data_IF_278379236184
#
_entry.id   IF_278379236184
#
_cell.length_a   1.000
_cell.length_b   1.000
_cell.length_c   1.000
_cell.angle_alpha   90.00
_cell.angle_beta   90.00
_cell.angle_gamma   90.00
#
_symmetry.space_group_name_H-M   'P 1'
#
loop_
_entity.id
_entity.type
_entity.pdbx_description
1 polymer ?
#
# COMPACT_ATOMS: atom_id res chain seq x y z
N UNK A 1 33.79 3.32 -14.87
CA UNK A 1 33.66 1.75 -14.89
C UNK A 1 33.08 0.77 -13.26
N UNK A 2 34.24 0.84 -12.59
CA UNK A 2 33.67 -0.30 -11.22
C UNK A 2 32.75 0.40 -10.44
N UNK A 3 32.10 1.37 -10.52
CA UNK A 3 31.00 1.77 -9.45
C UNK A 3 29.76 1.40 -10.62
N UNK A 4 29.94 1.67 -12.02
CA UNK A 4 28.70 1.42 -12.69
C UNK A 4 28.48 -0.14 -12.55
N UNK A 5 29.30 -0.81 -12.54
CA UNK A 5 28.99 -2.42 -12.48
C UNK A 5 28.47 -2.86 -11.13
N UNK A 6 28.96 -2.10 -9.85
CA UNK A 6 28.57 -1.88 -8.55
C UNK A 6 27.55 -1.64 -8.57
N UNK A 7 26.95 -0.90 -8.98
CA UNK A 7 25.35 -0.40 -8.94
C UNK A 7 24.52 -0.84 -9.39
N UNK A 8 24.70 -1.90 -10.93
CA UNK A 8 24.22 -2.76 -11.99
C UNK A 8 23.72 -4.02 -10.54
N UNK A 9 24.94 -4.54 -9.94
CA UNK A 9 24.85 -5.55 -8.72
C UNK A 9 23.83 -5.66 -8.10
N UNK A 10 24.30 -4.37 -7.21
CA UNK A 10 23.01 -3.85 -6.52
C UNK A 10 21.58 -3.86 -6.77
N UNK A 11 21.26 -3.16 -7.77
CA UNK A 11 20.09 -3.33 -8.52
C UNK A 11 19.73 -4.65 -8.88
N UNK A 12 20.60 -5.72 -9.42
CA UNK A 12 20.40 -7.05 -10.13
C UNK A 12 19.98 -8.05 -8.47
N UNK A 13 20.82 -7.52 -7.56
CA UNK A 13 20.74 -8.36 -6.21
C UNK A 13 19.09 -7.58 -5.39
N UNK A 14 18.69 -6.57 -5.53
CA UNK A 14 17.05 -5.65 -5.39
C UNK A 14 16.43 -6.70 -5.84
N UNK A 15 16.82 -6.88 -7.75
CA UNK A 15 15.75 -7.18 -8.71
C UNK A 15 15.45 -9.31 -8.31
N UNK A 16 16.66 -9.48 -7.23
CA UNK A 16 16.70 -10.84 -7.14
C UNK A 16 15.77 -11.33 -5.60
N UNK A 17 16.05 -10.29 -5.24
CA UNK A 17 15.63 -10.54 -3.90
C UNK A 17 13.84 -10.49 -3.83
N UNK A 18 13.46 -9.93 -4.47
CA UNK A 18 12.10 -9.59 -4.60
C UNK A 18 11.86 -10.57 -5.90
N UNK A 19 11.76 -11.92 -5.18
CA UNK A 19 10.81 -12.84 -6.23
C UNK A 19 10.03 -13.46 -7.41
N UNK A 20 9.15 -11.53 -7.08
CA UNK A 20 8.25 -11.12 -8.07
C UNK A 20 8.01 -9.47 -8.40
N UNK A 21 8.55 -9.04 -9.41
CA UNK A 21 8.32 -7.73 -10.33
C UNK A 21 6.63 -7.10 -9.93
N UNK A 22 5.75 -8.09 -9.44
CA UNK A 22 4.18 -7.68 -9.44
C UNK A 22 3.90 -6.71 -8.12
N UNK A 23 4.64 -6.96 -6.90
CA UNK A 23 4.62 -6.86 -5.78
C UNK A 23 4.33 -5.06 -5.87
N UNK A 24 6.03 -4.48 -6.27
CA UNK A 24 6.24 -3.08 -6.30
C UNK A 24 5.34 -1.92 -6.82
N UNK A 25 5.11 -3.26 -8.65
CA UNK A 25 4.27 -2.54 -9.38
C UNK A 25 2.93 -2.38 -9.00
N UNK A 26 1.72 -3.11 -8.03
CA UNK A 26 0.75 -2.99 -7.49
C UNK A 26 0.60 -1.76 -6.88
N UNK A 27 1.75 -1.60 -6.04
CA UNK A 27 1.51 -0.64 -4.82
C UNK A 27 1.98 0.80 -6.02
N UNK A 28 2.86 0.76 -6.69
CA UNK A 28 3.47 1.90 -7.36
C UNK A 28 1.72 2.31 -7.93
N UNK A 29 0.98 1.70 -8.15
CA UNK A 29 -0.22 2.14 -8.90
C UNK A 29 -1.08 3.09 -7.91
N UNK A 30 -0.54 2.09 -6.70
CA UNK A 30 -1.96 3.15 -6.08
C UNK A 30 -1.51 4.37 -5.02
N UNK A 31 -0.05 5.16 -5.55
CA UNK A 31 0.19 5.82 -5.15
C UNK A 31 -0.32 7.49 -5.39
N UNK A 32 -0.66 7.64 -6.61
CA UNK A 32 -1.24 8.52 -7.13
C UNK A 32 -2.36 8.85 -6.73
N UNK A 33 -3.27 8.07 -6.12
CA UNK A 33 -4.62 7.98 -5.28
C UNK A 33 -4.63 8.88 -4.10
N UNK A 34 -2.93 8.40 -3.62
CA UNK A 34 -2.94 9.32 -2.16
C UNK A 34 -2.51 11.02 -2.51
N UNK A 35 -1.25 11.01 -3.72
CA UNK A 35 -0.72 12.34 -4.17
C UNK A 35 -2.28 12.94 -4.38
N UNK A 36 -3.61 12.37 -5.34
CA UNK A 36 -4.85 13.49 -5.94
C UNK A 36 -5.32 13.65 -4.09
N UNK A 37 -5.13 12.81 -3.55
CA UNK A 37 -6.26 13.41 -2.22
C UNK A 37 -5.08 14.49 -1.59
N UNK A 38 -3.67 14.65 -1.28
CA UNK A 38 -3.07 15.69 -0.97
C UNK A 38 -3.72 17.03 -1.70
N UNK A 39 -3.50 17.00 -2.74
CA UNK A 39 -3.58 18.38 -3.87
C UNK A 39 -5.19 18.39 -3.88
N UNK A 40 -6.33 17.78 -3.56
CA UNK A 40 -7.53 18.27 -3.54
C UNK A 40 -7.49 18.83 -2.03
N UNK A 41 -7.50 18.27 -1.50
CA UNK A 41 -7.27 19.22 0.50
C UNK A 41 -6.57 20.68 0.29
N UNK A 42 -5.03 20.74 -0.30
CA UNK A 42 -4.67 21.85 -0.45
C UNK A 42 -5.57 22.92 -1.15
N UNK A 43 -5.96 22.14 -2.42
CA UNK A 43 -6.41 23.30 -3.36
C UNK A 43 -7.64 23.40 -3.03
N UNK A 44 -8.17 23.18 -1.60
CA UNK A 44 -9.65 23.21 -1.31
C UNK A 44 -9.24 24.23 -0.21
N UNK A 45 -8.66 24.45 0.37
CA UNK A 45 -8.19 25.08 1.39
C UNK A 45 -7.44 26.28 0.63
N UNK A 46 -6.78 26.57 -0.35
CA UNK A 46 -6.54 27.74 -1.16
C UNK A 46 -5.10 27.94 -0.72
N UNK A 47 -4.06 26.65 -0.45
CA UNK A 47 -2.54 26.79 0.11
C UNK A 47 -2.09 26.51 -1.24
N UNK A 48 -0.78 27.15 -1.41
CA UNK A 48 0.15 27.20 -2.49
C UNK A 48 0.65 25.93 -2.33
N UNK A 49 1.50 25.23 -3.46
CA UNK A 49 2.55 24.33 -3.79
C UNK A 49 3.84 24.97 -3.26
N UNK A 50 3.97 24.68 -1.88
CA UNK A 50 5.63 25.29 -1.26
C UNK A 50 6.31 24.09 -1.30
N UNK A 51 7.61 24.46 -0.78
CA UNK A 51 8.32 22.85 -0.52
C UNK A 51 8.04 22.71 0.85
N UNK A 52 7.19 22.89 1.85
CA UNK A 52 6.80 22.23 2.92
C UNK A 52 5.07 21.59 2.50
N UNK A 53 4.56 21.72 1.30
CA UNK A 53 3.37 20.72 0.69
C UNK A 53 4.71 19.88 0.24
N UNK A 54 5.27 20.15 -0.98
CA UNK A 54 6.44 19.21 -0.99
C UNK A 54 6.67 17.72 -0.35
N UNK A 55 7.60 18.00 0.88
CA UNK A 55 8.00 17.56 1.70
C UNK A 55 6.31 16.72 2.28
N UNK A 56 5.55 17.42 2.70
CA UNK A 56 4.19 16.90 3.08
C UNK A 56 4.12 15.72 1.99
N UNK A 57 3.41 15.97 0.85
CA UNK A 57 3.71 14.87 -0.29
C UNK A 57 4.43 13.96 -0.20
N UNK A 58 5.59 13.90 -0.11
CA UNK A 58 6.90 12.44 0.19
C UNK A 58 6.26 11.51 1.24
N UNK A 59 6.08 12.49 2.55
CA UNK A 59 5.80 11.76 3.62
C UNK A 59 4.46 10.67 3.62
N UNK A 60 3.50 11.45 2.96
CA UNK A 60 2.18 10.76 2.57
C UNK A 60 2.53 9.29 1.29
N UNK A 61 3.41 9.64 0.77
CA UNK A 61 3.68 8.49 -0.19
C UNK A 61 4.27 7.31 0.73
N UNK A 62 5.53 7.74 1.31
CA UNK A 62 5.79 6.88 2.26
C UNK A 62 4.59 6.10 3.21
N UNK A 63 3.97 6.54 3.80
CA UNK A 63 2.78 6.00 4.44
C UNK A 63 2.05 4.80 3.47
N UNK A 64 1.42 6.09 2.35
CA UNK A 64 0.48 4.78 1.56
C UNK A 64 1.25 3.81 0.68
N UNK A 65 3.04 3.61 0.90
CA UNK A 65 3.82 2.84 0.41
C UNK A 65 3.57 1.75 1.26
N UNK A 66 4.25 2.45 2.40
CA UNK A 66 4.18 1.51 3.50
C UNK A 66 2.99 0.51 4.02
N UNK A 67 1.56 1.61 3.87
CA UNK A 67 0.30 0.44 4.13
C UNK A 67 -0.08 -0.68 2.72
N UNK A 68 0.23 -0.29 1.78
CA UNK A 68 0.22 -1.16 0.19
C UNK A 68 0.72 -2.53 0.22
N UNK A 69 2.40 -2.15 0.70
CA UNK A 69 3.33 -3.23 0.56
C UNK A 69 2.72 -4.50 1.14
N UNK A 70 2.50 -3.70 2.66
CA UNK A 70 2.04 -4.89 3.83
C UNK A 70 0.88 -5.80 3.82
N UNK A 71 0.07 -5.10 2.96
CA UNK A 71 -1.05 -5.96 2.53
C UNK A 71 -0.77 -6.87 1.58
N UNK A 72 -0.19 -6.53 0.12
CA UNK A 72 0.39 -7.05 -0.60
C UNK A 72 1.38 -8.18 -0.62
N UNK A 73 2.13 -8.09 0.23
CA UNK A 73 2.97 -8.63 0.61
C UNK A 73 1.97 -10.03 1.50
N UNK A 74 1.06 -10.11 2.35
CA UNK A 74 0.39 -10.79 3.28
C UNK A 74 -0.55 -11.64 2.13
N UNK A 75 -1.00 -10.70 0.89
CA UNK A 75 -1.68 -11.97 0.14
C UNK A 75 -1.04 -12.50 -0.58
N UNK A 76 0.36 -12.39 -1.20
CA UNK A 76 1.37 -13.02 -1.52
C UNK A 76 1.36 -14.12 -0.69
N UNK A 77 2.03 -13.98 0.70
CA UNK A 77 2.09 -15.06 1.79
C UNK A 77 0.98 -15.88 1.23
N UNK A 78 -0.27 -15.70 1.83
CA UNK A 78 -1.40 -16.58 1.89
C UNK A 78 -1.13 -17.51 0.54
N UNK A 79 -1.02 -16.94 -0.70
CA UNK A 79 -1.09 -17.76 -1.79
C UNK A 79 0.11 -18.55 -1.72
N UNK A 80 0.78 -18.39 -1.27
CA UNK A 80 2.46 -19.36 -1.25
C UNK A 80 1.72 -20.44 -0.29
N UNK A 81 1.20 -20.47 0.49
CA UNK A 81 0.30 -21.18 1.37
C UNK A 81 -0.76 -21.92 0.78
N UNK A 82 -1.07 -21.38 -0.50
CA UNK A 82 -1.98 -22.50 -0.84
C UNK A 82 -3.34 -21.90 -1.10
N UNK A 83 -3.47 -20.82 -0.76
CA UNK A 83 -4.62 -19.94 -0.81
C UNK A 83 -5.28 -19.70 -1.95
N UNK A 84 -6.79 -18.91 -3.00
CA UNK A 84 -7.31 -18.68 -4.03
C UNK A 84 -6.33 -17.30 -3.57
N UNK A 85 -6.08 -16.09 -5.04
CA UNK A 85 -5.83 -15.42 -5.32
C UNK A 85 -6.71 -14.57 -4.37
N UNK A 86 -8.19 -14.70 -4.71
CA UNK A 86 -8.91 -13.72 -4.30
C UNK A 86 -9.13 -13.94 -2.71
N UNK A 87 -9.26 -14.95 -2.57
CA UNK A 87 -9.31 -15.02 -0.77
C UNK A 87 -8.12 -14.76 -0.02
N UNK A 88 -7.63 -15.14 -0.32
CA UNK A 88 -5.98 -14.20 0.05
C UNK A 88 -5.62 -12.92 -0.07
N UNK A 89 -6.62 -11.97 -1.12
CA UNK A 89 -6.47 -10.53 -1.38
C UNK A 89 -6.98 -10.12 -0.32
N UNK A 90 -8.35 -10.81 -0.12
CA UNK A 90 -9.35 -10.44 1.20
C UNK A 90 -9.03 -10.89 2.33
N UNK A 91 -8.24 -11.99 2.69
CA UNK A 91 -7.58 -12.13 4.52
C UNK A 91 -6.70 -11.01 4.79
N UNK A 92 -5.49 -10.70 3.96
CA UNK A 92 -4.81 -9.80 3.78
C UNK A 92 -5.19 -8.51 3.95
N UNK A 93 -6.19 -8.00 3.45
CA UNK A 93 -6.85 -6.63 3.58
C UNK A 93 -7.63 -6.91 5.30
N UNK A 94 -8.37 -7.83 5.32
CA UNK A 94 -8.91 -7.64 6.35
C UNK A 94 -7.86 -7.61 7.86
N UNK A 95 -6.72 -8.08 7.85
CA UNK A 95 -6.02 -8.24 8.53
C UNK A 95 -4.92 -6.93 9.15
N UNK A 96 -4.94 -6.78 7.90
CA UNK A 96 -4.01 -5.06 7.74
C UNK A 96 -5.29 -3.68 8.24
N UNK A 97 -6.14 -4.39 8.13
CA UNK A 97 -7.39 -2.77 8.45
C UNK A 97 -7.47 -2.27 9.51
N UNK A 98 -7.28 -3.25 10.65
CA UNK A 98 -7.14 -2.45 11.78
C UNK A 98 -5.61 -1.72 12.01
N UNK A 99 -4.54 -2.38 12.12
CA UNK A 99 -3.38 -1.84 11.79
C UNK A 99 -3.44 -0.34 11.24
N UNK A 100 -3.98 -0.54 10.25
CA UNK A 100 -3.93 0.65 8.89
C UNK A 100 -4.73 1.80 9.31
N UNK A 101 -5.67 1.95 10.28
CA UNK A 101 -6.66 2.73 10.92
C UNK A 101 -5.91 3.22 12.11
N UNK A 102 -5.64 2.26 13.31
CA UNK A 102 -5.04 2.97 13.99
C UNK A 102 -3.78 3.69 13.69
N UNK A 103 -3.07 3.54 12.88
CA UNK A 103 -1.89 3.79 12.35
C UNK A 103 -1.99 5.78 11.60
N UNK A 104 -2.97 5.48 10.79
CA UNK A 104 -3.68 6.90 9.90
C UNK A 104 -4.32 7.11 11.00
N UNK A 105 -5.11 7.15 11.86
CA UNK A 105 -5.86 7.75 12.82
C UNK A 105 -4.65 8.89 13.39
N UNK A 106 -3.61 7.86 14.61
CA UNK A 106 -2.42 8.10 15.04
C UNK A 106 -1.66 9.57 14.54
N UNK A 107 -1.40 9.08 13.07
CA UNK A 107 -0.75 10.57 12.35
C UNK A 107 -1.79 11.61 11.98
N UNK A 108 -2.95 11.31 11.67
CA UNK A 108 -4.14 12.90 11.60
C UNK A 108 -4.43 13.42 12.62
N UNK A 109 -4.48 12.75 13.49
CA UNK A 109 -4.74 13.43 15.14
C UNK A 109 -2.99 14.06 15.27
N UNK A 110 -2.02 13.57 14.91
CA UNK A 110 -0.36 14.18 15.18
C UNK A 110 -0.67 15.12 14.23
N UNK A 111 -1.00 15.14 13.02
CA UNK A 111 -0.34 16.57 12.08
C UNK A 111 -1.75 17.59 12.06
N UNK A 112 -2.60 17.34 13.03
CA UNK A 112 -3.79 18.41 13.08
C UNK A 112 -3.49 19.69 14.08
N UNK A 113 -2.87 19.95 14.50
CA UNK A 113 -2.06 21.40 15.24
C UNK A 113 -1.84 21.57 14.74
N UNK A 114 -0.90 21.40 13.52
CA UNK A 114 -0.16 21.61 12.32
C UNK A 114 -1.05 22.31 11.30
N UNK A 115 -2.11 21.59 11.11
CA UNK A 115 -3.47 22.25 10.26
C UNK A 115 -3.95 23.28 10.99
N UNK A 116 -4.03 23.84 11.96
CA UNK A 116 -5.18 24.40 12.87
C UNK A 116 -3.77 25.45 13.25
N UNK A 117 -2.83 25.34 13.24
CA UNK A 117 -1.61 26.67 13.36
C UNK A 117 -1.46 27.98 12.70
N UNK A 118 -1.74 28.82 13.98
CA UNK A 118 -1.65 30.54 13.74
C UNK A 118 -0.67 31.09 14.07
N UNK A 119 0.06 32.37 13.67
CA UNK A 119 0.93 33.38 13.91
C UNK A 119 2.30 32.76 13.29
N UNK A 120 3.33 33.45 13.66
CA UNK A 120 4.62 33.64 12.70
C UNK A 120 4.82 31.85 11.91
N UNK A 121 4.94 31.93 10.87
CA UNK A 121 5.54 31.03 10.18
C UNK A 121 4.22 29.81 10.06
N UNK A 122 3.00 30.19 10.23
CA UNK A 122 1.81 29.15 9.79
C UNK A 122 1.89 28.82 8.83
N UNK A 123 1.82 29.92 7.78
CA UNK A 123 1.65 29.20 6.19
C UNK A 123 2.59 27.95 6.12
N UNK A 124 4.05 27.65 5.88
CA UNK A 124 4.19 26.50 5.87
C UNK A 124 3.78 25.41 6.93
N UNK A 125 3.47 25.30 8.17
CA UNK A 125 2.62 24.28 9.07
C UNK A 125 1.26 24.20 8.50
N UNK A 126 0.94 25.10 8.07
CA UNK A 126 -0.97 24.88 7.14
C UNK A 126 -0.20 24.15 5.93
N UNK A 127 0.83 24.35 4.78
CA UNK A 127 0.85 23.72 3.89
C UNK A 127 0.76 22.06 3.85
N UNK A 128 2.16 21.68 4.96
CA UNK A 128 2.90 20.57 5.34
C UNK A 128 1.79 20.06 5.93
N UNK A 129 0.80 20.81 7.01
CA UNK A 129 -0.24 19.99 7.89
C UNK A 129 -1.41 19.38 6.91
N UNK A 130 -1.70 20.28 6.31
CA UNK A 130 -3.12 20.22 5.07
C UNK A 130 -2.40 18.86 3.81
N UNK A 131 -1.46 19.13 3.44
CA UNK A 131 -1.32 18.08 2.42
C UNK A 131 -0.94 16.78 2.92
N UNK A 132 -0.43 16.37 4.11
CA UNK A 132 -0.38 15.26 5.12
C UNK A 132 -1.63 14.76 5.13
N UNK A 133 -2.62 15.80 6.39
CA UNK A 133 -3.75 14.94 6.21
C UNK A 133 -5.23 14.63 5.11
N UNK A 134 -4.74 15.68 4.22
CA UNK A 134 -5.68 14.81 3.15
C UNK A 134 -5.09 13.76 2.84
N UNK A 135 -4.11 13.77 2.13
CA UNK A 135 -3.42 12.69 1.60
C UNK A 135 -3.45 11.34 2.06
N UNK A 136 -3.30 11.58 3.93
CA UNK A 136 -3.04 10.26 4.26
C UNK A 136 -4.89 9.62 4.44
N UNK A 137 -5.35 11.06 4.90
CA UNK A 137 -7.01 10.43 4.98
C UNK A 137 -7.44 9.77 3.44
N UNK A 138 -7.18 10.23 2.41
CA UNK A 138 -7.85 9.66 1.30
C UNK A 138 -6.67 8.74 0.96
N UNK A 139 -5.70 8.35 1.11
CA UNK A 139 -4.64 6.85 1.10
C UNK A 139 -5.57 5.89 1.97
N UNK A 140 -5.97 6.07 3.47
CA UNK A 140 -6.73 5.38 4.01
C UNK A 140 -7.93 4.90 3.31
N UNK A 141 -8.63 6.04 3.19
CA UNK A 141 -9.97 5.40 2.78
C UNK A 141 -9.93 4.68 1.38
N UNK A 142 -9.26 5.12 0.55
CA UNK A 142 -9.15 4.60 -0.82
C UNK A 142 -8.26 3.69 -1.23
N UNK A 143 -7.16 3.72 -0.80
CA UNK A 143 -6.06 2.75 -0.75
C UNK A 143 -6.19 1.30 0.24
N UNK A 144 -7.03 1.09 1.36
CA UNK A 144 -7.64 -0.32 1.47
C UNK A 144 -8.19 -0.69 0.52
N UNK A 145 -9.12 -0.35 -0.33
CA UNK A 145 -9.75 -1.06 -1.39
C UNK A 145 -9.23 -0.92 -3.19
N UNK A 146 -8.27 0.18 -3.15
CA UNK A 146 -7.46 0.22 -4.32
C UNK A 146 -6.33 -0.57 -4.57
N UNK A 147 -5.63 -0.92 -3.32
CA UNK A 147 -4.56 -1.83 -2.96
C UNK A 147 -4.37 -3.19 -3.33
N UNK A 148 -5.90 -3.91 -3.01
CA UNK A 148 -6.14 -5.20 -2.97
C UNK A 148 -6.71 -5.40 -4.97
N UNK A 149 -7.63 -4.75 -5.26
CA UNK A 149 -7.88 -4.42 -6.26
C UNK A 149 -6.84 -4.41 -7.65
N UNK A 150 -5.65 -3.48 -7.75
CA UNK A 150 -4.73 -3.53 -8.13
C UNK A 150 -3.94 -4.90 -8.27
N UNK A 151 -3.39 -5.49 -6.69
CA UNK A 151 -2.84 -6.64 -7.15
C UNK A 151 -3.52 -7.72 -7.69
N UNK A 152 -5.15 -7.58 -7.27
CA UNK A 152 -5.85 -9.12 -8.02
C UNK A 152 -5.42 -8.58 -9.82
N UNK A 153 -5.42 -7.23 -10.33
CA UNK A 153 -5.53 -7.09 -11.39
C UNK A 153 -4.22 -7.42 -12.12
N UNK A 154 -3.21 -7.02 -11.47
CA UNK A 154 -1.60 -7.04 -11.93
C UNK A 154 -1.20 -8.56 -11.66
N UNK A 155 -2.16 -9.36 -10.86
CA UNK A 155 -1.47 -10.76 -10.67
C UNK A 155 -2.64 -11.66 -11.75
N UNK A 156 -3.63 -11.06 -12.25
CA UNK A 156 -4.28 -11.82 -13.33
C UNK A 156 -3.56 -11.88 -14.41
N UNK A 157 -2.77 -10.30 -14.75
CA UNK A 157 -1.97 -10.38 -16.19
C UNK A 157 -0.76 -10.67 -15.88
N UNK A 158 -0.13 -11.11 -15.16
CA UNK A 158 1.25 -11.60 -14.99
C UNK A 158 0.80 -13.06 -13.81
N UNK A 159 0.20 -14.02 -14.54
CA UNK A 159 0.38 -15.14 -13.51
C UNK A 159 1.49 -15.56 -13.51
N UNK A 160 2.46 -15.35 -12.39
CA UNK A 160 3.76 -16.20 -12.12
C UNK A 160 3.03 -17.22 -11.96
N UNK A 161 3.87 -18.55 -12.45
CA UNK A 161 3.93 -20.04 -12.58
C UNK A 161 3.52 -20.79 -10.86
N UNK A 162 2.30 -20.35 -10.42
CA UNK A 162 1.94 -20.64 -9.16
C UNK A 162 1.44 -22.14 -9.38
N UNK A 163 2.01 -23.01 -9.28
CA UNK A 163 1.72 -24.80 -9.58
C UNK A 163 0.48 -24.84 -8.95
N UNK A 164 -0.55 -24.91 -10.17
CA UNK A 164 -2.18 -25.65 -9.52
C UNK A 164 -1.41 -27.17 -8.89
N UNK A 165 -2.04 -27.32 -7.91
CA UNK A 165 -1.64 -28.35 -7.31
C UNK A 165 -2.56 -28.43 -6.40
N UNK A 166 -4.12 -28.05 -6.06
CA UNK A 166 -4.72 -28.31 -5.55
C UNK A 166 -6.29 -29.32 -6.45
N UNK A 167 -6.19 -29.92 -7.24
CA UNK A 167 -7.04 -30.48 -7.33
C UNK A 167 -8.05 -31.31 -6.48
N UNK A 168 -9.13 -30.62 -6.17
CA UNK A 168 -10.42 -30.98 -5.51
C UNK A 168 -11.31 -32.11 -5.96
N UNK A 169 -10.28 -33.77 -6.02
CA UNK A 169 -10.89 -34.72 -6.07
C UNK A 169 -12.34 -35.07 -5.50
N UNK A 170 -13.35 -35.16 -6.27
CA UNK A 170 -14.69 -34.95 -5.88
C UNK A 170 -15.47 -36.25 -5.00
N UNK A 171 -15.67 -36.52 -4.19
CA UNK A 171 -16.57 -37.30 -3.54
C UNK A 171 -16.29 -38.93 -3.19
N UNK A 172 -16.00 -38.69 -1.79
CA UNK A 172 -16.51 -40.39 -1.63
C UNK A 172 -16.61 -40.03 0.04
N UNK A 173 -17.82 -40.31 0.61
CA UNK A 173 -18.16 -40.62 2.00
C UNK A 173 -18.14 -42.02 2.28
N UNK A 174 -17.13 -41.98 3.25
CA UNK A 174 -17.03 -43.05 4.13
C UNK A 174 -16.83 -42.50 5.71
N UNK A 175 -17.78 -42.76 6.61
CA UNK A 175 -17.33 -42.64 7.82
C UNK A 175 -17.59 -44.46 8.59
N UNK A 176 -16.38 -44.65 9.08
CA UNK A 176 -16.17 -46.19 9.44
C UNK A 176 -17.50 -46.36 10.76
N UNK A 177 -17.88 -47.40 10.37
CA UNK A 177 -18.50 -48.23 11.48
C UNK A 177 -17.70 -48.69 11.96
N UNK A 178 -17.76 -48.15 14.04
CA UNK A 178 -17.46 -49.06 15.03
C UNK A 178 -17.97 -50.40 15.39
N UNK A 179 -17.26 -51.52 15.09
CA UNK A 179 -17.74 -52.84 15.36
C UNK A 179 -16.45 -52.90 16.37
#
# INVERSE_FOLDING_TARGET
MRVENGLKRLIGCILALYESWTIPVSVMLAVPIGILGALLFTSLRGLENDVYFQVGLLATIGLAVKNGILIVEFARELEQQGETLINATLRAARMRLRPIIMTSLAFMLGVLPLVLSSGAGAGGRNSLGTGVFGGTLTSTLLGIFFVPLFYVIIRSLFPGKLKQSFKVEGRGTIYPEFQ
#
